data_IF_819049178226
#
_entry.id   IF_819049178226
#
_cell.length_a   1.000
_cell.length_b   1.000
_cell.length_c   1.000
_cell.angle_alpha   90.00
_cell.angle_beta   90.00
_cell.angle_gamma   90.00
#
_symmetry.space_group_name_H-M   'P 1'
#
loop_
_entity.id
_entity.type
_entity.pdbx_description
1 polymer ?
#
# COMPACT_ATOMS: atom_id res chain seq x y z
N UNK A 1 -5.78 -31.20 -13.68
CA UNK A 1 -5.69 -30.57 -12.18
C UNK A 1 -5.81 -28.91 -12.47
N UNK A 2 -7.12 -28.74 -11.73
CA UNK A 2 -7.18 -27.20 -11.48
C UNK A 2 -6.54 -26.77 -10.28
N UNK A 3 -5.49 -26.04 -10.64
CA UNK A 3 -4.87 -25.45 -9.67
C UNK A 3 -5.52 -23.65 -9.80
N UNK A 4 -6.34 -22.96 -8.64
CA UNK A 4 -6.99 -21.84 -8.25
C UNK A 4 -6.42 -21.03 -8.32
N UNK A 5 -6.43 -19.85 -9.17
CA UNK A 5 -5.51 -18.72 -8.78
C UNK A 5 -6.14 -17.74 -7.55
N UNK A 6 -5.19 -17.84 -6.61
CA UNK A 6 -5.98 -17.52 -5.33
C UNK A 6 -4.84 -15.59 -5.58
N UNK A 7 -6.46 -14.97 -5.93
CA UNK A 7 -6.41 -13.55 -5.81
C UNK A 7 -6.05 -13.34 -4.67
N UNK A 8 -5.06 -12.17 -4.74
CA UNK A 8 -4.45 -12.23 -3.22
C UNK A 8 -4.65 -11.00 -3.15
N UNK A 9 -5.51 -10.39 -1.87
CA UNK A 9 -6.49 -9.09 -1.41
C UNK A 9 -5.65 -8.02 -1.13
N UNK A 10 -5.11 -7.31 -1.50
CA UNK A 10 -4.38 -6.29 -1.07
C UNK A 10 -5.83 -4.78 -1.14
N UNK A 11 -6.36 -4.67 0.52
CA UNK A 11 -7.31 -3.74 0.59
C UNK A 11 -6.59 -2.48 0.48
N UNK A 12 -7.39 -1.84 -0.36
CA UNK A 12 -7.39 -0.08 -0.26
C UNK A 12 -7.88 0.07 1.07
N UNK A 13 -6.96 0.67 1.97
CA UNK A 13 -6.91 0.96 3.29
C UNK A 13 -7.76 2.26 2.56
N UNK A 14 -9.25 2.48 2.93
CA UNK A 14 -9.59 3.96 3.24
C UNK A 14 -9.35 4.67 4.26
N UNK A 15 -8.34 5.72 4.13
CA UNK A 15 -7.99 6.82 5.47
C UNK A 15 -9.38 7.34 5.34
N UNK A 16 -10.40 7.05 6.23
CA UNK A 16 -11.12 8.41 6.51
C UNK A 16 -10.60 8.56 8.24
N UNK A 17 -10.12 10.16 8.41
CA UNK A 17 -9.74 10.30 9.39
C UNK A 17 -11.17 11.52 10.20
N UNK A 18 -12.07 10.74 10.97
CA UNK A 18 -13.06 11.88 11.86
C UNK A 18 -12.43 12.13 12.98
N UNK A 19 -11.27 13.64 12.53
CA UNK A 19 -10.86 14.20 13.68
C UNK A 19 -11.79 15.05 14.20
N UNK A 20 -12.24 14.59 15.34
CA UNK A 20 -12.82 15.36 16.44
C UNK A 20 -12.19 16.71 17.28
N UNK A 21 -12.37 17.53 16.60
CA UNK A 21 -11.87 18.85 17.39
C UNK A 21 -12.91 19.49 18.40
N UNK A 22 -12.35 19.24 19.36
CA UNK A 22 -12.73 19.53 20.70
C UNK A 22 -12.69 21.38 20.55
N UNK A 23 -13.00 21.78 20.52
CA UNK A 23 -13.18 23.41 20.62
C UNK A 23 -13.52 23.28 22.09
N UNK A 24 -12.84 23.66 23.02
CA UNK A 24 -12.89 24.61 24.30
C UNK A 24 -13.31 25.86 24.58
N UNK A 25 -14.29 25.57 25.29
CA UNK A 25 -15.90 26.59 25.32
C UNK A 25 -15.83 28.06 25.53
N UNK A 26 -16.71 29.19 25.08
CA UNK A 26 -16.55 30.51 25.31
C UNK A 26 -17.93 30.54 25.66
N UNK A 27 -18.28 30.96 26.19
CA UNK A 27 -20.19 31.31 27.00
C UNK A 27 -20.32 32.68 25.95
N UNK A 28 -21.41 32.95 25.20
CA UNK A 28 -21.99 33.89 25.32
C UNK A 28 -23.73 33.63 24.45
N UNK A 29 -24.45 34.52 24.83
CA UNK A 29 -25.87 33.48 24.97
C UNK A 29 -26.76 34.09 23.41
N UNK A 30 -27.71 32.83 22.83
CA UNK A 30 -29.16 32.93 22.87
C UNK A 30 -29.52 34.11 21.76
N UNK A 31 -29.89 33.05 20.33
CA UNK A 31 -30.94 33.92 19.36
C UNK A 31 -31.81 32.68 19.02
N UNK A 32 -32.59 32.57 18.51
CA UNK A 32 -33.64 31.37 18.21
C UNK A 32 -33.54 30.95 17.08
N UNK A 33 -33.98 29.59 16.60
CA UNK A 33 -34.57 28.39 15.56
C UNK A 33 -34.34 28.80 13.91
N UNK A 34 -34.37 28.03 13.35
CA UNK A 34 -34.41 27.47 11.99
C UNK A 34 -33.89 26.14 12.25
N UNK A 35 -35.49 25.33 11.73
CA UNK A 35 -35.89 23.94 11.13
C UNK A 35 -33.78 23.37 10.53
N UNK A 36 -34.20 21.76 11.04
CA UNK A 36 -33.52 20.86 10.50
C UNK A 36 -33.93 20.28 9.30
N UNK A 37 -33.48 19.80 8.40
CA UNK A 37 -33.30 18.63 7.56
C UNK A 37 -32.85 17.46 8.16
N UNK A 38 -33.74 16.00 8.08
CA UNK A 38 -33.68 15.08 8.55
C UNK A 38 -32.91 14.12 6.60
N UNK A 39 -31.85 13.79 6.85
CA UNK A 39 -32.06 12.41 5.57
C UNK A 39 -32.91 12.40 4.57
N UNK A 40 -31.88 11.60 3.45
CA UNK A 40 -32.00 10.07 3.47
C UNK A 40 -31.00 8.91 3.43
N UNK A 41 -30.82 8.06 4.06
CA UNK A 41 -31.10 6.77 3.90
C UNK A 41 -30.73 6.15 2.35
N UNK A 42 -30.12 5.17 1.90
CA UNK A 42 -29.60 4.45 0.79
C UNK A 42 -30.78 3.60 0.62
N UNK A 43 -31.73 3.52 -0.28
CA UNK A 43 -32.52 2.59 -0.69
C UNK A 43 -31.89 1.24 -1.36
N UNK A 44 -32.03 -0.05 -1.27
CA UNK A 44 -32.16 -1.20 -2.20
C UNK A 44 -33.30 -0.84 -3.42
N UNK A 45 -32.81 -1.34 -4.43
CA UNK A 45 -33.74 -1.75 -5.61
C UNK A 45 -33.02 -2.37 -6.60
N UNK A 46 -33.13 -3.78 -6.97
CA UNK A 46 -34.19 -4.28 -7.51
C UNK A 46 -33.66 -5.10 -8.70
N UNK A 47 -34.15 -6.58 -8.73
CA UNK A 47 -33.89 -7.21 -10.12
C UNK A 47 -34.80 -6.67 -11.30
N UNK A 48 -34.26 -7.77 -12.18
CA UNK A 48 -34.79 -7.84 -13.68
C UNK A 48 -33.93 -9.46 -14.15
N UNK A 49 -35.85 -10.15 -14.61
CA UNK A 49 -35.15 -11.45 -14.78
C UNK A 49 -34.40 -11.55 -15.93
N UNK A 50 -33.68 -12.42 -15.94
CA UNK A 50 -34.08 -13.74 -17.07
C UNK A 50 -34.07 -13.44 -18.70
N UNK A 51 -32.71 -13.74 -19.44
CA UNK A 51 -33.39 -14.58 -20.93
C UNK A 51 -32.13 -15.43 -21.18
N UNK A 52 -32.73 -16.95 -21.27
CA UNK A 52 -32.27 -18.09 -21.75
C UNK A 52 -31.36 -18.07 -22.91
N UNK A 53 -30.03 -18.45 -23.74
CA UNK A 53 -30.07 -19.30 -24.42
C UNK A 53 -28.92 -20.13 -24.70
N UNK A 54 -29.57 -21.64 -25.28
CA UNK A 54 -28.86 -23.00 -25.54
C UNK A 54 -27.48 -22.92 -26.10
N UNK A 55 -26.38 -22.80 -25.70
CA UNK A 55 -25.51 -23.12 -26.58
C UNK A 55 -24.91 -24.87 -26.66
N UNK A 56 -25.31 -25.61 -27.65
CA UNK A 56 -24.67 -26.95 -27.38
C UNK A 56 -23.40 -27.09 -27.97
N UNK A 57 -22.68 -28.05 -27.04
CA UNK A 57 -21.11 -28.36 -27.53
C UNK A 57 -21.36 -30.03 -27.95
N UNK A 58 -21.06 -30.15 -29.53
CA UNK A 58 -20.44 -31.60 -29.28
C UNK A 58 -19.42 -32.47 -28.67
N UNK A 59 -19.37 -33.65 -28.51
CA UNK A 59 -18.68 -34.29 -28.22
C UNK A 59 -17.20 -34.25 -28.39
N UNK A 60 -16.06 -34.40 -27.86
CA UNK A 60 -14.94 -35.31 -28.20
C UNK A 60 -14.62 -35.92 -27.09
N UNK A 61 -14.13 -37.64 -27.51
CA UNK A 61 -13.74 -38.58 -26.83
C UNK A 61 -12.53 -38.69 -26.85
N UNK A 62 -11.51 -38.90 -26.06
CA UNK A 62 -10.52 -40.16 -26.61
C UNK A 62 -9.65 -39.96 -25.43
N UNK A 63 -8.72 -40.86 -24.62
CA UNK A 63 -7.82 -41.21 -24.38
C UNK A 63 -7.14 -40.95 -23.01
N UNK A 64 -7.43 -41.71 -21.92
CA UNK A 64 -6.13 -43.02 -21.62
C UNK A 64 -4.40 -42.01 -21.24
N UNK A 65 -3.76 -42.10 -19.93
CA UNK A 65 -4.09 -43.95 -19.21
C UNK A 65 -3.33 -43.46 -18.23
N UNK A 66 -2.52 -44.02 -17.56
CA UNK A 66 -2.27 -44.09 -15.99
C UNK A 66 -1.10 -43.65 -15.38
N UNK A 67 -0.95 -43.86 -13.78
CA UNK A 67 0.45 -44.06 -13.20
C UNK A 67 1.08 -43.40 -12.86
N UNK A 68 1.25 -42.83 -11.54
CA UNK A 68 2.34 -42.98 -11.07
C UNK A 68 2.20 -43.05 -9.47
N UNK A 69 2.98 -44.19 -8.92
CA UNK A 69 3.21 -44.37 -7.53
C UNK A 69 3.60 -43.31 -6.47
N UNK A 70 2.98 -43.37 -5.57
CA UNK A 70 3.36 -42.53 -4.17
C UNK A 70 4.69 -43.64 -3.74
N UNK A 71 6.00 -42.81 -3.83
CA UNK A 71 7.24 -43.28 -2.69
C UNK A 71 7.01 -42.96 -1.11
N UNK A 72 7.07 -43.67 -0.62
CA UNK A 72 7.40 -43.58 0.87
C UNK A 72 9.31 -43.76 0.98
N UNK A 73 9.25 -42.79 2.03
CA UNK A 73 11.16 -43.54 2.35
C UNK A 73 11.54 -42.12 3.07
N UNK A 74 11.74 -41.87 4.16
CA UNK A 74 12.59 -41.49 4.96
C UNK A 74 12.75 -40.04 5.59
N UNK A 75 12.74 -39.90 7.22
CA UNK A 75 13.65 -39.79 7.59
C UNK A 75 13.27 -38.41 8.99
N UNK A 76 12.78 -39.14 10.16
CA UNK A 76 13.24 -38.06 11.51
C UNK A 76 13.54 -38.99 12.91
N UNK A 77 14.98 -38.46 12.90
CA UNK A 77 15.74 -38.91 13.91
C UNK A 77 15.24 -37.72 15.46
N UNK A 78 15.29 -38.65 16.26
CA UNK A 78 15.40 -38.04 17.17
C UNK A 78 16.07 -37.20 17.95
N UNK A 79 16.78 -36.13 18.55
CA UNK A 79 16.80 -35.71 19.73
C UNK A 79 16.07 -35.35 20.58
N UNK A 80 15.65 -35.73 21.70
CA UNK A 80 16.63 -35.19 23.30
C UNK A 80 16.02 -33.96 23.35
N UNK A 81 15.41 -33.38 24.33
CA UNK A 81 15.04 -33.65 25.61
C UNK A 81 16.39 -32.73 26.41
N UNK A 82 16.23 -31.49 26.87
CA UNK A 82 16.68 -30.84 28.17
C UNK A 82 15.79 -29.89 28.33
N UNK A 83 15.19 -29.83 29.56
CA UNK A 83 14.90 -29.19 30.49
C UNK A 83 15.58 -28.32 31.59
N UNK A 84 15.78 -27.13 31.41
CA UNK A 84 15.94 -26.41 33.14
C UNK A 84 15.24 -25.14 33.08
N UNK A 85 14.66 -24.95 34.03
CA UNK A 85 13.87 -23.86 34.50
C UNK A 85 14.71 -22.92 35.48
N UNK A 86 15.40 -21.76 35.50
CA UNK A 86 15.14 -20.99 36.44
C UNK A 86 14.85 -19.56 36.73
N UNK A 87 14.11 -19.75 37.57
CA UNK A 87 13.24 -19.01 38.33
C UNK A 87 15.36 -17.70 39.42
N UNK A 88 14.89 -16.83 39.05
CA UNK A 88 15.57 -15.86 40.00
C UNK A 88 15.20 -14.45 40.33
N UNK A 89 14.90 -13.50 41.44
CA UNK A 89 14.15 -12.78 42.11
C UNK A 89 14.33 -11.31 41.63
N UNK A 90 13.31 -10.79 41.99
CA UNK A 90 13.68 -9.01 41.67
C UNK A 90 14.35 -8.35 42.79
N UNK A 91 14.97 -7.41 42.42
CA UNK A 91 15.44 -6.07 43.63
C UNK A 91 14.94 -4.89 43.11
N UNK A 92 15.04 -3.55 43.47
CA UNK A 92 14.93 -3.40 44.62
C UNK A 92 14.70 -1.85 44.66
N UNK A 93 13.57 -1.33 45.35
CA UNK A 93 12.78 -0.33 45.47
C UNK A 93 14.29 0.79 46.53
N UNK A 94 14.70 1.89 45.41
CA UNK A 94 15.89 2.86 45.75
C UNK A 94 15.18 4.00 45.58
N UNK A 95 14.67 4.86 47.04
CA UNK A 95 14.16 6.12 46.90
C UNK A 95 15.58 7.05 47.18
N UNK A 96 15.48 8.23 46.59
CA UNK A 96 16.79 8.99 46.89
C UNK A 96 16.14 10.36 46.23
N UNK A 97 15.59 11.02 46.25
CA UNK A 97 16.14 12.71 47.73
C UNK A 97 16.16 13.43 46.35
N UNK A 98 15.33 14.47 46.80
CA UNK A 98 15.04 15.80 46.16
C UNK A 98 16.44 16.68 46.34
N UNK A 99 16.72 17.32 45.47
CA UNK A 99 17.76 18.55 45.14
C UNK A 99 17.12 19.52 44.30
N UNK A 100 16.47 20.18 44.75
CA UNK A 100 15.83 21.52 44.81
C UNK A 100 17.05 22.41 43.65
N UNK A 101 17.39 22.17 42.31
CA UNK A 101 18.09 23.42 41.73
C UNK A 101 17.10 24.27 41.11
N UNK A 102 16.98 25.52 41.33
CA UNK A 102 16.62 26.67 40.87
C UNK A 102 16.96 26.96 39.71
N UNK A 103 16.47 26.33 38.58
CA UNK A 103 17.14 26.54 37.15
C UNK A 103 16.24 27.61 36.54
N UNK A 104 16.84 28.75 36.20
CA UNK A 104 15.49 30.03 35.27
C UNK A 104 15.42 29.15 34.28
N UNK A 105 13.71 29.58 33.90
CA UNK A 105 13.40 28.96 32.76
C UNK A 105 13.89 29.31 31.58
N UNK A 106 13.85 28.13 30.77
CA UNK A 106 14.44 28.06 29.26
C UNK A 106 13.71 29.14 28.64
N UNK A 107 14.81 30.67 28.17
CA UNK A 107 13.94 31.16 27.31
C UNK A 107 13.82 30.43 25.71
N UNK A 108 12.47 30.12 25.90
CA UNK A 108 11.53 29.00 24.66
C UNK A 108 11.81 29.77 23.72
N UNK A 109 12.98 30.12 22.92
CA UNK A 109 13.01 30.60 21.38
C UNK A 109 12.08 29.61 20.51
N UNK A 110 10.84 30.14 20.62
CA UNK A 110 9.56 29.57 19.34
C UNK A 110 10.55 29.51 18.14
N UNK A 111 10.47 28.21 17.88
CA UNK A 111 11.15 27.58 16.35
C UNK A 111 10.37 28.67 15.80
N UNK A 112 11.20 29.10 14.75
CA UNK A 112 10.18 30.42 13.88
C UNK A 112 10.01 29.27 12.67
N UNK A 113 8.51 29.28 12.14
CA UNK A 113 8.45 28.58 11.15
C UNK A 113 9.16 28.72 9.64
N UNK A 114 10.27 27.74 9.26
CA UNK A 114 10.72 27.66 8.15
C UNK A 114 9.81 27.72 7.06
N UNK A 115 9.72 28.62 6.98
CA UNK A 115 8.46 29.11 5.74
C UNK A 115 9.08 28.34 4.36
N UNK A 116 9.15 27.02 4.32
CA UNK A 116 9.37 26.33 3.06
C UNK A 116 8.82 27.09 1.58
N UNK A 117 9.81 27.42 0.83
CA UNK A 117 9.25 28.03 -0.48
C UNK A 117 8.04 26.46 -0.94
N UNK A 118 7.00 27.07 -1.85
CA UNK A 118 5.69 26.33 -1.76
C UNK A 118 6.65 25.70 -3.27
N UNK A 119 6.93 24.35 -3.21
CA UNK A 119 7.65 23.13 -4.38
C UNK A 119 6.94 23.53 -5.58
N UNK A 120 6.81 24.47 -6.94
CA UNK A 120 6.27 24.33 -7.90
C UNK A 120 5.83 22.91 -8.51
N UNK A 121 4.87 22.08 -7.94
CA UNK A 121 4.64 21.37 -8.68
C UNK A 121 3.97 21.31 -9.74
N UNK A 122 4.57 19.90 -10.96
CA UNK A 122 3.81 19.92 -12.40
C UNK A 122 2.06 19.61 -12.41
N UNK A 123 1.32 20.58 -12.90
CA UNK A 123 0.16 20.32 -12.86
C UNK A 123 -0.02 19.43 -14.10
N UNK A 124 0.92 19.50 -15.07
CA UNK A 124 0.63 18.57 -16.78
C UNK A 124 1.64 17.66 -16.49
N UNK A 125 1.24 16.42 -17.01
CA UNK A 125 3.05 15.39 -17.36
C UNK A 125 3.20 16.11 -18.26
N UNK A 126 4.59 15.65 -19.03
CA UNK A 126 5.47 15.87 -19.76
C UNK A 126 6.02 14.84 -20.37
N UNK A 127 5.16 13.23 -20.30
CA UNK A 127 5.62 12.51 -20.50
C UNK A 127 6.74 12.29 -22.16
N UNK A 128 7.37 11.18 -22.24
CA UNK A 128 8.42 11.01 -23.39
C UNK A 128 7.45 10.45 -24.07
N UNK A 129 7.99 9.99 -25.13
CA UNK A 129 7.20 9.47 -26.08
C UNK A 129 7.53 7.77 -25.73
N UNK A 130 7.10 6.86 -25.57
CA UNK A 130 6.50 5.15 -25.13
C UNK A 130 7.01 5.06 -23.38
N UNK A 131 6.41 6.20 -22.68
CA UNK A 131 6.28 6.16 -21.53
C UNK A 131 4.34 5.52 -21.31
N UNK A 132 4.61 4.47 -20.76
CA UNK A 132 3.36 4.57 -20.23
C UNK A 132 2.40 5.19 -19.04
N UNK A 133 1.50 5.80 -20.02
CA UNK A 133 0.40 6.99 -18.96
C UNK A 133 -0.96 6.13 -19.11
N UNK A 134 -1.41 5.77 -17.75
CA UNK A 134 -2.75 4.90 -17.69
C UNK A 134 -3.97 6.83 -17.60
N UNK A 135 -5.19 5.83 -18.60
CA UNK A 135 -6.22 6.94 -19.08
C UNK A 135 -6.44 7.82 -17.51
N UNK A 136 -6.65 9.06 -17.43
CA UNK A 136 -6.53 9.96 -16.34
C UNK A 136 -5.35 10.49 -15.50
N UNK A 137 -4.59 9.85 -16.29
CA UNK A 137 -3.25 9.91 -16.14
C UNK A 137 -2.68 10.80 -14.78
N UNK A 138 -2.38 10.53 -13.59
CA UNK A 138 -2.26 10.78 -12.75
C UNK A 138 -0.53 10.86 -12.33
N UNK A 139 0.03 9.67 -13.36
CA UNK A 139 1.55 9.81 -13.69
C UNK A 139 1.83 9.21 -14.94
N UNK A 140 3.07 8.85 -14.84
CA UNK A 140 3.46 8.41 -16.29
C UNK A 140 4.93 8.20 -15.96
N UNK A 141 5.52 6.74 -16.45
CA UNK A 141 7.03 6.09 -16.61
C UNK A 141 7.24 5.65 -17.97
N UNK A 142 8.95 5.22 -17.87
CA UNK A 142 9.36 4.98 -18.85
C UNK A 142 9.08 3.26 -18.77
N UNK A 143 8.38 2.22 -20.01
CA UNK A 143 8.70 0.96 -19.66
C UNK A 143 10.05 0.76 -19.74
N UNK A 144 10.72 -0.08 -18.63
CA UNK A 144 12.13 -0.84 -18.55
C UNK A 144 12.32 -1.46 -19.54
N UNK A 145 13.38 -1.53 -20.42
CA UNK A 145 13.78 -2.60 -21.34
C UNK A 145 13.53 -4.71 -20.89
N UNK A 146 12.82 -5.10 -21.92
CA UNK A 146 12.31 -6.34 -21.93
C UNK A 146 11.29 -6.81 -20.91
N UNK A 147 10.20 -5.31 -20.86
CA UNK A 147 9.42 -5.66 -20.00
C UNK A 147 8.18 -5.09 -20.78
N UNK A 148 6.94 -5.84 -20.82
CA UNK A 148 5.30 -5.63 -21.70
C UNK A 148 4.35 -4.40 -20.27
N UNK A 149 3.64 -4.14 -20.83
CA UNK A 149 2.40 -3.21 -20.31
C UNK A 149 1.58 -4.74 -20.25
N UNK A 150 1.18 -4.65 -19.44
CA UNK A 150 0.36 -5.77 -18.64
C UNK A 150 -0.99 -5.27 -17.99
N UNK A 151 -1.64 -4.13 -17.95
CA UNK A 151 -2.18 -3.16 -17.94
C UNK A 151 -3.99 -3.72 -17.96
N UNK A 152 -4.18 -4.36 -19.03
CA UNK A 152 -5.79 -4.54 -19.22
C UNK A 152 -5.56 -6.04 -18.93
N UNK A 153 -4.46 -6.75 -18.81
CA UNK A 153 -4.66 -7.88 -18.70
C UNK A 153 -4.42 -8.33 -16.79
N UNK A 154 -4.06 -7.39 -16.14
CA UNK A 154 -3.60 -7.46 -14.60
C UNK A 154 -4.80 -7.56 -13.74
N UNK A 155 -4.79 -8.19 -12.84
CA UNK A 155 -5.73 -8.11 -11.89
C UNK A 155 -5.35 -7.27 -10.87
N UNK A 156 -5.69 -6.61 -10.20
CA UNK A 156 -5.67 -5.38 -9.16
C UNK A 156 -5.95 -5.80 -8.28
N UNK A 157 -5.46 -5.60 -6.97
CA UNK A 157 -6.26 -5.38 -5.74
C UNK A 157 -6.50 -4.32 -6.14
N UNK A 158 -7.71 -3.93 -4.95
CA UNK A 158 -8.63 -2.65 -4.62
C UNK A 158 -9.41 -1.57 -5.60
N UNK A 159 -9.46 -0.32 -5.58
CA UNK A 159 -10.82 0.37 -6.40
C UNK A 159 -9.76 1.39 -7.06
N UNK A 160 -8.60 1.97 -7.26
CA UNK A 160 -8.07 2.25 -7.89
C UNK A 160 -8.20 2.16 -9.04
N UNK A 161 -8.85 3.42 -10.07
CA UNK A 161 -9.40 3.62 -10.93
C UNK A 161 -7.97 3.91 -12.29
N UNK A 162 -7.61 4.46 -11.59
CA UNK A 162 -5.86 4.93 -12.28
C UNK A 162 -4.90 4.23 -11.86
N UNK A 163 -4.27 2.92 -12.54
CA UNK A 163 -3.83 1.76 -12.45
C UNK A 163 -2.61 1.47 -13.95
N UNK A 164 -1.83 0.55 -13.80
CA UNK A 164 -0.46 0.03 -14.61
C UNK A 164 -0.02 -0.64 -14.09
N UNK A 165 0.04 -1.54 -14.94
CA UNK A 165 1.55 -3.11 -14.79
C UNK A 165 2.36 -3.49 -15.65
N UNK A 166 3.39 -3.74 -15.66
CA UNK A 166 4.55 -4.17 -16.30
C UNK A 166 4.87 -5.24 -15.44
N UNK A 167 5.40 -6.51 -16.70
CA UNK A 167 5.81 -7.50 -15.95
C UNK A 167 7.01 -7.74 -17.15
N UNK A 168 7.99 -8.70 -16.54
CA UNK A 168 9.06 -9.14 -17.72
C UNK A 168 8.46 -9.72 -18.66
N UNK A 169 9.04 -9.68 -20.18
CA UNK A 169 8.07 -10.27 -21.41
C UNK A 169 8.39 -12.00 -21.32
N UNK A 170 9.36 -12.67 -20.65
CA UNK A 170 10.10 -13.65 -20.86
C UNK A 170 8.90 -14.59 -19.39
N UNK A 171 8.01 -13.72 -18.63
CA UNK A 171 6.92 -13.92 -17.97
C UNK A 171 6.41 -15.22 -18.29
N UNK A 172 5.86 -16.28 -17.83
CA UNK A 172 4.97 -17.34 -18.18
C UNK A 172 4.12 -16.98 -17.41
N UNK A 173 2.98 -15.67 -17.66
CA UNK A 173 1.24 -15.85 -17.28
C UNK A 173 1.17 -15.52 -15.89
N UNK A 174 1.73 -15.99 -14.90
CA UNK A 174 1.72 -16.62 -13.23
C UNK A 174 2.92 -15.98 -12.64
N UNK A 175 3.89 -15.19 -13.02
CA UNK A 175 5.25 -14.89 -12.65
C UNK A 175 4.47 -13.63 -11.79
N UNK A 176 4.48 -14.23 -10.05
CA UNK A 176 4.50 -13.13 -9.39
C UNK A 176 5.69 -11.85 -9.66
N UNK A 177 6.46 -12.13 -10.32
CA UNK A 177 7.52 -10.68 -10.69
C UNK A 177 6.44 -10.03 -11.83
N UNK A 178 6.19 -8.65 -11.16
CA UNK A 178 5.47 -7.38 -11.54
C UNK A 178 5.74 -6.33 -11.15
N UNK A 179 5.29 -5.14 -11.61
CA UNK A 179 5.51 -4.08 -11.42
C UNK A 179 3.90 -3.04 -11.61
N UNK A 180 3.16 -2.84 -10.28
CA UNK A 180 2.28 -2.27 -10.58
C UNK A 180 2.37 -0.74 -9.81
N UNK A 181 1.70 0.03 -10.56
CA UNK A 181 1.40 1.57 -10.35
C UNK A 181 0.05 2.13 -10.29
N UNK A 182 -0.27 2.33 -9.20
CA UNK A 182 -1.62 2.56 -9.04
C UNK A 182 -1.85 4.30 -8.43
N UNK A 183 -2.88 4.87 -8.55
CA UNK A 183 -3.23 6.70 -8.16
C UNK A 183 -4.04 6.58 -7.40
N UNK A 184 -4.91 7.34 -6.72
CA UNK A 184 -5.99 7.34 -5.62
C UNK A 184 -5.98 8.94 -5.42
N UNK A 185 -6.98 10.14 -6.00
CA UNK A 185 -6.81 10.98 -5.43
C UNK A 185 -7.19 11.01 -3.79
N UNK A 186 -6.96 11.78 -3.15
CA UNK A 186 -7.45 11.74 -1.70
C UNK A 186 -8.03 13.10 -1.49
N UNK A 187 -8.87 12.85 -0.18
CA UNK A 187 -9.99 13.81 0.15
C UNK A 187 -9.31 15.10 0.60
N UNK A 188 -7.94 15.27 1.69
CA UNK A 188 -7.29 15.98 1.50
C UNK A 188 -6.39 16.36 1.16
N UNK A 189 -5.56 17.24 1.03
CA UNK A 189 -4.63 17.79 0.41
C UNK A 189 -3.63 17.08 1.52
N UNK A 190 -2.46 16.07 0.65
CA UNK A 190 -1.42 15.58 1.75
C UNK A 190 -0.26 16.71 2.08
N UNK A 191 -0.07 17.55 1.43
CA UNK A 191 0.52 18.61 1.64
C UNK A 191 1.03 19.59 3.28
N UNK A 192 -0.32 19.34 3.28
CA UNK A 192 -0.90 20.15 4.86
C UNK A 192 -0.92 19.05 6.16
N UNK A 193 -0.65 17.96 5.76
CA UNK A 193 -0.41 16.83 6.81
C UNK A 193 1.55 16.96 7.45
N UNK A 194 1.80 16.58 8.24
CA UNK A 194 3.36 16.42 8.98
C UNK A 194 3.49 14.87 8.18
N UNK A 195 5.01 14.44 8.06
CA UNK A 195 5.60 13.50 7.62
C UNK A 195 5.32 12.53 9.08
N UNK A 196 5.49 12.71 10.19
CA UNK A 196 5.22 12.10 11.18
C UNK A 196 3.59 11.51 11.16
N UNK A 197 2.50 12.53 10.85
CA UNK A 197 0.94 11.82 11.07
C UNK A 197 1.03 10.93 10.06
N UNK A 198 1.36 11.23 8.63
CA UNK A 198 1.24 10.37 7.66
C UNK A 198 2.27 9.08 7.81
N UNK A 199 3.37 8.73 8.36
CA UNK A 199 3.76 7.87 8.60
C UNK A 199 3.22 6.84 9.67
N UNK A 200 2.73 7.44 11.06
CA UNK A 200 2.01 6.55 11.99
C UNK A 200 0.61 5.86 11.73
N UNK A 201 -0.26 6.87 10.39
CA UNK A 201 -0.97 6.28 9.63
C UNK A 201 -0.85 5.19 8.77
N UNK A 202 0.20 5.10 8.15
CA UNK A 202 0.55 4.43 6.96
C UNK A 202 1.26 2.59 8.40
N UNK A 203 2.15 2.91 9.29
CA UNK A 203 2.45 1.58 10.11
C UNK A 203 1.41 1.60 10.83
N UNK A 204 -0.14 2.17 11.19
CA UNK A 204 -0.98 1.61 11.29
C UNK A 204 -1.74 0.60 10.70
N UNK A 205 -1.83 0.75 9.14
CA UNK A 205 -2.29 0.37 7.95
C UNK A 205 -1.56 -0.72 7.99
N UNK A 206 -0.48 -0.63 8.01
CA UNK A 206 0.75 -2.05 8.00
C UNK A 206 1.02 -2.83 8.62
N UNK A 207 0.36 -2.58 10.28
CA UNK A 207 0.37 -3.54 10.92
C UNK A 207 -1.18 -4.20 11.51
N UNK A 208 -2.66 -3.77 10.19
CA UNK A 208 -3.40 -4.06 10.73
C UNK A 208 -3.83 -5.46 8.80
N UNK A 209 -2.22 -5.58 8.17
CA UNK A 209 -1.97 -6.31 7.19
C UNK A 209 -1.64 -7.76 7.42
N UNK A 210 -2.39 -9.17 8.03
CA UNK A 210 -2.52 -10.09 8.65
C UNK A 210 -1.74 -10.78 7.34
N UNK A 211 -1.97 -10.65 6.55
CA UNK A 211 -1.37 -11.56 4.91
C UNK A 211 0.30 -11.29 4.94
N UNK A 212 0.77 -10.37 4.81
CA UNK A 212 2.40 -10.04 5.13
C UNK A 212 2.88 -9.53 6.17
N UNK A 213 4.37 -9.71 6.75
CA UNK A 213 4.98 -9.13 7.73
C UNK A 213 5.93 -8.18 6.34
N UNK A 214 6.04 -7.13 7.51
CA UNK A 214 6.50 -5.29 7.00
C UNK A 214 7.74 -5.30 7.74
N UNK A 215 8.56 -4.54 6.77
CA UNK A 215 9.72 -3.85 7.26
C UNK A 215 9.28 -2.51 7.60
N UNK A 216 10.24 -1.86 8.99
CA UNK A 216 9.91 -0.75 8.62
C UNK A 216 10.03 0.60 7.58
N UNK A 217 9.22 1.41 8.13
CA UNK A 217 8.53 2.67 7.00
C UNK A 217 9.83 3.60 6.51
N UNK A 218 10.46 3.76 6.23
CA UNK A 218 11.44 4.55 5.38
C UNK A 218 11.11 5.80 4.52
N UNK A 219 11.37 6.99 4.96
CA UNK A 219 10.71 8.43 4.22
C UNK A 219 12.21 8.34 3.07
N UNK A 220 11.72 8.80 1.69
CA UNK A 220 12.56 8.82 0.97
C UNK A 220 11.55 9.85 0.17
N UNK A 221 11.62 10.32 -1.19
CA UNK A 221 11.72 11.06 -2.08
C UNK A 221 10.86 10.06 -3.92
N UNK A 222 10.70 10.59 -4.59
CA UNK A 222 10.17 10.20 -6.07
C UNK A 222 9.81 11.38 -6.51
N UNK A 223 10.36 11.16 -7.53
CA UNK A 223 10.11 12.81 -8.53
C UNK A 223 9.84 14.19 -7.88
N UNK A 224 10.64 14.34 -6.81
CA UNK A 224 10.90 15.43 -5.90
C UNK A 224 9.84 15.65 -4.77
N UNK A 225 8.97 14.48 -4.78
CA UNK A 225 8.09 14.58 -4.06
C UNK A 225 8.15 13.61 -2.72
N UNK A 226 7.44 13.89 -1.30
CA UNK A 226 7.97 12.73 -0.52
C UNK A 226 7.66 11.48 -0.70
N UNK A 227 8.08 10.20 -0.04
CA UNK A 227 7.33 8.76 -0.43
C UNK A 227 8.12 8.27 0.81
N UNK A 228 6.74 7.02 1.40
CA UNK A 228 7.50 6.15 1.91
C UNK A 228 7.30 4.72 1.91
N UNK A 229 8.42 4.06 2.03
CA UNK A 229 8.78 2.84 1.24
C UNK A 229 9.18 1.76 2.60
N UNK A 230 8.22 0.72 2.60
CA UNK A 230 8.45 -0.46 3.11
C UNK A 230 9.08 -1.65 2.12
N UNK A 231 9.59 -2.86 2.70
CA UNK A 231 9.21 -3.89 2.01
C UNK A 231 8.00 -5.08 3.06
N UNK A 232 7.28 -6.18 2.13
CA UNK A 232 6.45 -6.50 2.47
C UNK A 232 6.76 -7.89 2.33
N UNK A 233 6.75 -9.23 3.01
CA UNK A 233 6.53 -10.27 2.62
C UNK A 233 5.61 -11.05 2.76
N UNK A 234 5.17 -11.87 1.68
CA UNK A 234 3.73 -12.41 1.80
C UNK A 234 4.07 -14.39 2.64
N UNK A 235 3.35 -14.75 2.88
CA UNK A 235 3.02 -16.30 3.07
C UNK A 235 3.60 -17.22 2.16
N UNK A 236 3.26 -16.73 0.94
CA UNK A 236 3.72 -17.71 -0.83
C UNK A 236 5.08 -17.18 -0.98
N UNK A 237 5.89 -16.80 -0.48
CA UNK A 237 7.32 -16.53 -0.38
C UNK A 237 7.66 -15.06 -1.19
N UNK A 238 6.38 -14.88 -2.03
CA UNK A 238 6.46 -13.16 -3.33
C UNK A 238 7.11 -12.26 -1.80
N UNK A 239 7.84 -11.23 -2.37
CA UNK A 239 8.54 -10.41 -1.65
C UNK A 239 8.04 -9.11 -2.72
N UNK A 240 7.52 -8.01 -2.17
CA UNK A 240 7.17 -6.81 -2.52
C UNK A 240 8.27 -5.50 -2.01
N UNK A 241 8.75 -4.45 -2.58
CA UNK A 241 8.78 -3.29 -2.44
C UNK A 241 7.44 -2.65 -2.77
N UNK A 242 7.58 -1.92 -1.71
CA UNK A 242 6.13 -0.69 -1.38
C UNK A 242 6.77 0.55 -1.42
N UNK A 243 6.16 1.29 -1.94
CA UNK A 243 6.50 2.58 -2.15
C UNK A 243 5.65 3.57 -2.10
N UNK A 244 4.85 4.10 -1.70
CA UNK A 244 3.28 5.42 -1.43
C UNK A 244 4.09 6.91 -1.58
N UNK A 245 4.17 7.46 -2.45
CA UNK A 245 4.30 8.81 -3.21
C UNK A 245 2.94 9.57 -3.14
N UNK A 246 3.59 11.14 -2.37
CA UNK A 246 2.73 11.95 -1.69
C UNK A 246 2.89 13.12 -2.60
N UNK A 247 1.65 13.51 -3.50
CA UNK A 247 1.67 14.64 -4.30
C UNK A 247 0.54 15.62 -4.33
N UNK A 248 0.51 16.43 -3.09
CA UNK A 248 -0.94 17.13 -3.00
C UNK A 248 -2.04 16.50 -2.46
N UNK A 249 -2.64 16.23 -3.55
CA UNK A 249 -4.52 15.57 -3.79
C UNK A 249 -3.66 13.87 -4.37
N UNK A 250 -3.19 13.97 -5.06
CA UNK A 250 -2.56 12.63 -5.20
C UNK A 250 -1.40 11.58 -4.58
N UNK A 251 -2.06 10.60 -4.40
CA UNK A 251 -1.20 9.72 -4.13
C UNK A 251 -0.84 8.85 -4.94
N UNK A 252 0.20 7.99 -5.33
CA UNK A 252 0.97 7.38 -6.19
C UNK A 252 1.32 5.65 -5.13
N UNK A 253 1.14 4.96 -5.13
CA UNK A 253 1.64 3.63 -4.67
C UNK A 253 2.30 2.97 -6.09
N UNK A 254 3.27 2.56 -5.58
CA UNK A 254 4.42 1.95 -6.74
C UNK A 254 4.79 0.29 -5.72
N UNK A 255 4.13 -0.93 -6.48
CA UNK A 255 4.33 -2.02 -5.92
C UNK A 255 5.67 -2.74 -6.93
N UNK A 256 6.97 -2.82 -6.55
CA UNK A 256 7.81 -3.83 -7.39
C UNK A 256 7.74 -5.25 -6.73
N UNK A 257 6.70 -6.17 -7.08
CA UNK A 257 6.74 -7.68 -6.83
C UNK A 257 8.06 -8.46 -7.16
N UNK A 258 8.62 -9.39 -6.27
CA UNK A 258 9.20 -10.61 -7.52
C UNK A 258 9.29 -11.66 -6.59
N UNK A 259 9.07 -13.23 -6.97
CA UNK A 259 9.35 -14.25 -6.02
C UNK A 259 10.84 -14.98 -6.93
N UNK A 260 10.71 -14.76 -7.75
CA UNK A 260 12.09 -15.48 -8.67
C UNK A 260 12.71 -14.69 -9.62
N UNK A 261 12.49 -13.33 -10.09
CA UNK A 261 13.25 -12.11 -10.71
C UNK A 261 13.69 -11.46 -9.90
N UNK A 262 14.30 -11.39 -8.36
CA UNK A 262 14.50 -9.90 -7.47
C UNK A 262 15.51 -9.06 -8.53
N UNK A 263 16.54 -9.73 -9.15
CA UNK A 263 17.62 -8.52 -9.46
C UNK A 263 16.49 -7.97 -10.81
N UNK A 264 16.10 -8.77 -11.66
CA UNK A 264 15.34 -8.05 -12.69
C UNK A 264 14.42 -6.67 -12.40
N UNK A 265 13.28 -7.45 -11.26
CA UNK A 265 12.59 -6.30 -11.04
C UNK A 265 13.15 -5.15 -10.13
N UNK A 266 13.80 -5.74 -9.26
CA UNK A 266 14.27 -4.22 -8.91
C UNK A 266 15.47 -2.93 -9.06
N UNK A 267 15.94 -3.78 -10.44
CA UNK A 267 16.24 -2.99 -11.18
C UNK A 267 15.25 -1.90 -12.48
N UNK A 268 14.27 -2.75 -12.82
CA UNK A 268 12.90 -2.21 -13.45
C UNK A 268 12.31 -1.39 -12.80
N UNK A 269 12.30 -1.38 -10.99
CA UNK A 269 11.63 -0.81 -10.74
C UNK A 269 12.41 0.92 -9.89
N UNK A 270 13.81 0.40 -10.21
CA UNK A 270 14.50 1.84 -10.23
C UNK A 270 14.80 2.55 -11.60
N UNK A 271 14.10 2.20 -12.75
CA UNK A 271 13.95 2.61 -14.24
C UNK A 271 12.78 3.46 -13.94
N UNK A 272 11.67 2.59 -13.81
CA UNK A 272 10.04 3.20 -13.15
C UNK A 272 10.35 4.41 -12.39
N UNK A 273 11.11 4.36 -11.44
CA UNK A 273 11.12 5.57 -9.94
C UNK A 273 11.96 6.71 -10.93
N UNK A 274 13.08 6.18 -11.11
CA UNK A 274 13.68 7.60 -11.89
C UNK A 274 13.01 8.32 -13.19
N UNK A 275 11.92 7.46 -13.72
CA UNK A 275 11.64 8.33 -15.20
C UNK A 275 10.39 9.12 -14.85
N UNK A 276 9.45 8.66 -13.36
CA UNK A 276 8.05 8.52 -13.33
C UNK A 276 7.90 10.56 -13.03
N UNK A 277 6.76 10.51 -13.20
CA UNK A 277 5.96 11.96 -13.30
C UNK A 277 5.05 11.83 -12.91
N UNK A 278 4.86 12.65 -11.85
CA UNK A 278 3.38 12.81 -10.96
C UNK A 278 2.66 14.32 -11.18
N UNK A 279 1.25 14.34 -11.46
CA UNK A 279 0.49 15.58 -11.60
C UNK A 279 -0.02 15.50 -10.54
N UNK A 280 -0.27 16.64 -9.71
CA UNK A 280 -1.08 16.96 -8.58
C UNK A 280 -2.19 17.78 -9.35
N UNK A 281 -3.19 17.70 -9.23
CA UNK A 281 -4.48 18.33 -9.62
C UNK A 281 -5.62 19.53 -9.41
#
# INVERSE_FOLDING_TARGET
>A
MKRGLGALLIGSVVLLASACATSVAGTAQVGPAAAVPSSPALTSLGGVTQRSAPSSFPDSTGLSSPSSEPVPGSSAGLPTDNSEPASTEPPTAGSTQAEESTTAPPTSTRPTPTTSKPVSRPTKLSCKSGSLTPSGGAFCYQIPDGFTDTSSTATYPGTDKVRSAIQPSDASGSARDLIFVTATTLSVNSDDLSDSLIKASLEQALKSNSNSTSTALVQTTVAGDRAFETTLKFADGVMQRYLLVFSGKTRVAVSCQWRDAKTVITTACKTVLSTMQIRNP
#
